data_IF_950997594610
#
_entry.id   IF_950997594610
#
_cell.length_a   1.000
_cell.length_b   1.000
_cell.length_c   1.000
_cell.angle_alpha   90.00
_cell.angle_beta   90.00
_cell.angle_gamma   90.00
#
_symmetry.space_group_name_H-M   'P 1'
#
loop_
_entity.id
_entity.type
_entity.pdbx_description
1 polymer ?
#
# COMPACT_ATOMS: atom_id res chain seq x y z
N UNK A 1 24.77 -61.18 -3.02
CA UNK A 1 25.20 -59.92 -2.21
C UNK A 1 24.71 -58.46 -3.22
N UNK A 2 25.13 -58.60 -4.32
CA UNK A 2 24.97 -57.69 -5.38
C UNK A 2 23.69 -57.09 -5.56
N UNK A 3 22.96 -58.17 -5.47
CA UNK A 3 21.56 -58.08 -6.07
C UNK A 3 20.44 -56.98 -5.07
N UNK A 4 20.71 -57.28 -4.13
CA UNK A 4 20.24 -56.57 -3.08
C UNK A 4 20.43 -54.91 -2.70
N UNK A 5 21.94 -54.88 -3.30
CA UNK A 5 22.39 -52.83 -3.22
C UNK A 5 21.36 -52.24 -4.42
N UNK A 6 21.42 -53.06 -5.58
CA UNK A 6 21.01 -52.56 -6.88
C UNK A 6 19.73 -52.02 -6.65
N UNK A 7 18.81 -52.76 -6.01
CA UNK A 7 17.19 -52.77 -5.91
C UNK A 7 16.88 -51.43 -4.49
N UNK A 8 17.81 -51.59 -3.91
CA UNK A 8 17.86 -50.92 -2.83
C UNK A 8 18.01 -49.24 -3.43
N UNK A 9 18.91 -49.06 -4.52
CA UNK A 9 19.74 -48.05 -5.22
C UNK A 9 17.96 -47.59 -6.15
N UNK A 10 17.40 -48.26 -6.67
CA UNK A 10 16.41 -48.43 -7.59
C UNK A 10 14.90 -47.67 -6.57
N UNK A 11 15.12 -48.39 -5.97
CA UNK A 11 14.17 -47.75 -4.89
C UNK A 11 13.97 -46.57 -4.34
N UNK A 12 15.60 -45.94 -4.28
CA UNK A 12 15.40 -45.18 -3.56
C UNK A 12 15.67 -43.84 -4.86
N UNK A 13 16.01 -44.15 -5.63
CA UNK A 13 15.89 -43.15 -6.95
C UNK A 13 14.62 -42.59 -7.15
N UNK A 14 13.73 -44.08 -7.28
CA UNK A 14 12.17 -43.71 -7.79
C UNK A 14 11.52 -42.77 -6.63
N UNK A 15 12.06 -42.74 -5.32
CA UNK A 15 11.38 -42.45 -4.46
C UNK A 15 11.34 -41.02 -4.42
N UNK A 16 12.82 -40.67 -5.13
CA UNK A 16 13.71 -39.29 -5.00
C UNK A 16 12.76 -38.50 -6.31
N UNK A 17 12.60 -39.52 -7.51
CA UNK A 17 12.05 -38.89 -8.33
C UNK A 17 10.64 -38.41 -8.33
N UNK A 18 9.71 -39.47 -7.31
CA UNK A 18 8.16 -38.98 -7.06
C UNK A 18 8.33 -37.91 -6.03
N UNK A 19 9.21 -37.80 -5.16
CA UNK A 19 8.91 -36.34 -4.61
C UNK A 19 9.15 -35.02 -5.32
N UNK A 20 10.38 -35.32 -6.17
CA UNK A 20 10.34 -34.35 -7.32
C UNK A 20 9.55 -33.97 -8.36
N UNK A 21 8.48 -35.02 -8.71
CA UNK A 21 7.09 -34.48 -8.95
C UNK A 21 5.89 -33.69 -8.71
N UNK A 22 5.86 -34.53 -7.23
CA UNK A 22 5.26 -33.66 -6.16
C UNK A 22 5.24 -32.61 -6.22
N UNK A 23 7.01 -31.95 -5.97
CA UNK A 23 7.28 -30.83 -5.37
C UNK A 23 6.86 -30.05 -6.77
N UNK A 24 7.10 -29.93 -8.01
CA UNK A 24 6.81 -29.73 -9.17
C UNK A 24 5.63 -29.40 -9.20
N UNK A 25 4.44 -30.48 -9.12
CA UNK A 25 3.48 -30.40 -9.09
C UNK A 25 2.73 -29.35 -8.29
N UNK A 26 3.24 -29.14 -6.71
CA UNK A 26 2.51 -28.18 -6.10
C UNK A 26 3.20 -26.52 -6.08
N UNK A 27 4.35 -26.72 -7.16
CA UNK A 27 4.81 -25.50 -7.35
C UNK A 27 4.35 -25.09 -9.02
N UNK A 28 3.88 -25.46 -9.64
CA UNK A 28 3.35 -25.44 -10.81
C UNK A 28 1.96 -24.17 -10.82
N UNK A 29 1.25 -24.33 -10.33
CA UNK A 29 0.45 -23.24 -10.06
C UNK A 29 1.09 -22.16 -9.33
N UNK A 30 1.81 -21.81 -8.40
CA UNK A 30 2.60 -20.69 -7.99
C UNK A 30 3.59 -20.67 -8.98
N UNK A 31 3.81 -20.76 -9.89
CA UNK A 31 4.60 -20.25 -11.13
C UNK A 31 3.86 -20.02 -12.35
N UNK A 32 3.06 -20.48 -12.49
CA UNK A 32 1.56 -19.77 -13.60
C UNK A 32 1.44 -18.89 -12.83
N UNK A 33 0.93 -18.76 -11.64
CA UNK A 33 0.48 -17.18 -10.75
C UNK A 33 1.29 -16.15 -11.44
N UNK A 34 3.05 -16.48 -10.95
CA UNK A 34 3.88 -15.55 -10.62
C UNK A 34 4.14 -14.63 -12.02
N UNK A 35 4.43 -15.89 -12.91
CA UNK A 35 4.47 -15.25 -14.85
C UNK A 35 2.99 -14.83 -15.11
N UNK A 36 2.38 -14.93 -14.61
CA UNK A 36 0.97 -13.76 -15.33
C UNK A 36 1.09 -12.55 -14.33
N UNK A 37 1.46 -12.44 -13.21
CA UNK A 37 1.45 -11.31 -12.63
C UNK A 37 3.05 -10.45 -12.68
N UNK A 38 3.69 -11.35 -13.29
CA UNK A 38 5.11 -10.41 -13.88
C UNK A 38 4.75 -8.83 -14.72
N UNK A 39 4.13 -9.03 -15.43
CA UNK A 39 3.53 -7.48 -16.14
C UNK A 39 3.12 -6.38 -15.28
N UNK A 40 2.21 -6.77 -14.07
CA UNK A 40 1.53 -6.23 -13.24
C UNK A 40 3.30 -5.46 -12.07
N UNK A 41 4.14 -6.56 -12.05
CA UNK A 41 5.13 -6.09 -11.38
C UNK A 41 5.96 -4.70 -11.56
N UNK A 42 6.53 -5.09 -12.71
CA UNK A 42 7.02 -4.52 -13.89
C UNK A 42 6.11 -2.83 -14.03
N UNK A 43 4.83 -3.02 -14.21
CA UNK A 43 4.63 -1.58 -14.46
C UNK A 43 4.57 -0.71 -13.13
N UNK A 44 4.20 -1.33 -11.78
CA UNK A 44 4.38 -0.88 -10.37
C UNK A 44 5.41 -0.17 -10.01
N UNK A 45 6.81 -1.27 -10.85
CA UNK A 45 8.51 -0.34 -10.37
C UNK A 45 8.14 0.29 -10.93
N UNK A 46 8.01 0.64 -12.74
CA UNK A 46 8.39 1.91 -13.46
C UNK A 46 7.26 2.55 -12.64
N UNK A 47 5.84 2.28 -11.91
CA UNK A 47 4.89 3.77 -11.55
C UNK A 47 6.23 4.41 -10.64
N UNK A 48 6.32 3.97 -9.99
CA UNK A 48 7.36 4.73 -8.92
C UNK A 48 8.78 5.54 -9.33
N UNK A 49 9.08 5.29 -10.68
CA UNK A 49 9.76 5.87 -10.94
C UNK A 49 9.65 6.89 -11.87
N UNK A 50 8.55 6.72 -12.72
CA UNK A 50 7.69 8.12 -13.94
C UNK A 50 6.80 8.32 -13.51
N UNK A 51 6.19 7.90 -12.28
CA UNK A 51 4.41 8.52 -11.96
C UNK A 51 3.50 7.91 -12.67
N UNK A 52 3.86 7.13 -13.85
CA UNK A 52 2.81 7.07 -15.02
C UNK A 52 2.61 5.70 -15.29
N UNK A 53 1.31 5.37 -15.17
CA UNK A 53 0.60 4.07 -16.26
C UNK A 53 -0.28 4.25 -16.85
N UNK A 54 0.28 4.19 -18.76
CA UNK A 54 -0.63 4.43 -19.35
C UNK A 54 -2.11 4.21 -19.33
N UNK A 55 -3.39 4.75 -19.04
CA UNK A 55 -4.92 4.53 -19.20
C UNK A 55 -5.19 2.90 -19.82
N UNK A 56 -4.55 3.10 -21.19
CA UNK A 56 -4.93 2.39 -22.03
C UNK A 56 -4.55 0.60 -21.56
N UNK A 57 -3.49 0.81 -20.84
CA UNK A 57 -2.93 -0.32 -20.15
C UNK A 57 -3.68 -1.25 -18.67
N UNK A 58 -4.09 -0.13 -18.26
CA UNK A 58 -4.61 0.03 -16.67
C UNK A 58 -5.76 -1.13 -16.53
N UNK A 59 -6.67 -1.73 -17.40
CA UNK A 59 -7.59 -2.47 -17.85
C UNK A 59 -6.85 -4.32 -18.09
N UNK A 60 -5.88 -4.39 -18.68
CA UNK A 60 -4.78 -4.98 -19.32
C UNK A 60 -4.14 -5.71 -18.10
N UNK A 61 -3.46 -5.03 -17.42
CA UNK A 61 -2.87 -4.62 -15.79
C UNK A 61 -3.88 -5.45 -15.07
N UNK A 62 -4.95 -4.71 -14.51
CA UNK A 62 -5.98 -5.43 -13.82
C UNK A 62 -6.60 -6.84 -13.78
N UNK A 63 -6.87 -7.31 -15.69
CA UNK A 63 -7.07 -8.64 -16.26
C UNK A 63 -5.64 -9.62 -15.26
N UNK A 64 -4.31 -8.68 -15.97
CA UNK A 64 -3.27 -10.27 -15.41
C UNK A 64 -3.15 -10.45 -13.80
N UNK A 65 -3.56 -9.48 -13.06
CA UNK A 65 -3.50 -9.69 -12.07
C UNK A 65 -4.43 -10.51 -11.20
N UNK A 66 -5.99 -10.64 -11.56
CA UNK A 66 -7.11 -11.37 -11.85
C UNK A 66 -6.85 -12.65 -12.26
N UNK A 67 -6.26 -13.12 -13.20
CA UNK A 67 -5.40 -14.46 -13.38
C UNK A 67 -4.41 -14.92 -12.61
N UNK A 68 -3.71 -14.33 -12.20
CA UNK A 68 -2.36 -14.52 -11.20
C UNK A 68 -3.37 -15.29 -10.15
N UNK A 69 -4.53 -14.09 -9.18
CA UNK A 69 -5.24 -14.60 -8.36
C UNK A 69 -6.33 -15.91 -8.68
N UNK A 70 -6.87 -16.31 -9.52
CA UNK A 70 -7.32 -17.20 -9.92
C UNK A 70 -6.95 -18.37 -9.98
N UNK A 71 -5.18 -18.31 -10.36
CA UNK A 71 -4.64 -19.49 -10.17
C UNK A 71 -4.11 -19.93 -8.56
N UNK A 72 -3.49 -18.91 -7.74
CA UNK A 72 -2.87 -18.96 -6.72
C UNK A 72 -3.12 -17.83 -5.50
N UNK A 73 -3.99 -17.51 -4.80
CA UNK A 73 -4.19 -16.91 -3.83
C UNK A 73 -3.35 -16.57 -2.51
N UNK A 74 -2.63 -15.07 -2.99
CA UNK A 74 -1.59 -14.72 -2.58
C UNK A 74 -1.63 -13.24 -2.40
N UNK A 75 -1.07 -12.55 -0.86
CA UNK A 75 -1.46 -11.25 -0.68
C UNK A 75 -0.77 -10.54 -1.54
N UNK A 76 0.08 -10.56 -1.96
CA UNK A 76 1.48 -10.15 -3.39
C UNK A 76 -0.06 -9.60 -4.35
N UNK A 77 -0.69 -10.19 -4.96
CA UNK A 77 -1.57 -10.23 -6.30
C UNK A 77 -2.71 -9.82 -5.64
N UNK A 78 -3.28 -9.72 -4.29
CA UNK A 78 -4.24 -8.84 -4.08
C UNK A 78 -3.69 -7.33 -3.61
N UNK A 79 -2.42 -6.75 -3.35
CA UNK A 79 -1.73 -5.97 -3.38
C UNK A 79 -1.83 -5.20 -4.46
N UNK A 80 -1.19 -5.87 -5.43
CA UNK A 80 -1.09 -5.21 -7.12
C UNK A 80 -2.46 -5.00 -7.50
N UNK A 81 -3.39 -5.74 -7.28
CA UNK A 81 -4.40 -5.62 -7.69
C UNK A 81 -5.28 -4.11 -6.76
N UNK A 82 -5.53 -4.25 -6.24
CA UNK A 82 -5.40 -3.09 -4.68
C UNK A 82 -5.26 -1.73 -5.65
N UNK A 83 -3.70 -1.77 -5.68
CA UNK A 83 -3.05 -0.85 -5.90
C UNK A 83 -3.84 0.11 -7.95
N UNK A 84 -3.26 -1.22 -8.74
CA UNK A 84 -4.22 -0.86 -9.67
C UNK A 84 -5.56 -0.29 -9.85
N UNK A 85 -6.37 -0.68 -9.22
CA UNK A 85 -7.62 0.09 -8.98
C UNK A 85 -7.74 1.59 -8.21
N UNK A 86 -6.58 1.07 -7.21
CA UNK A 86 -6.47 2.45 -6.55
C UNK A 86 -6.30 3.81 -7.63
N UNK A 87 -4.90 3.18 -8.83
CA UNK A 87 -4.85 4.37 -9.91
C UNK A 87 -5.84 4.68 -10.69
N UNK A 88 -6.76 3.50 -10.82
CA UNK A 88 -7.75 3.73 -12.03
C UNK A 88 -8.92 4.81 -11.32
N UNK A 89 -8.91 5.00 -9.95
CA UNK A 89 -9.34 5.70 -9.24
C UNK A 89 -8.73 7.12 -8.78
N UNK A 90 -8.08 7.29 -9.40
CA UNK A 90 -7.16 8.72 -9.48
C UNK A 90 -7.32 9.44 -10.86
N UNK A 91 -7.42 8.29 -12.06
CA UNK A 91 -7.21 8.68 -13.42
C UNK A 91 -8.72 9.46 -14.08
N UNK A 92 -8.01 10.86 -13.91
CA UNK A 92 -9.18 12.16 -14.33
C UNK A 92 -9.94 11.45 -15.28
N UNK A 93 -9.73 10.68 -16.50
CA UNK A 93 -9.90 10.24 -17.78
C UNK A 93 -11.15 8.94 -17.78
N UNK A 94 -11.05 8.67 -16.61
CA UNK A 94 -12.31 7.41 -15.95
C UNK A 94 -13.26 8.42 -15.63
N UNK A 95 -14.65 7.65 -16.34
CA UNK A 95 -15.92 8.59 -15.59
C UNK A 95 -15.72 8.67 -13.91
N UNK A 96 -17.06 9.65 -13.54
CA UNK A 96 -16.94 9.62 -12.03
C UNK A 96 -17.40 8.34 -11.14
N UNK A 97 -18.41 7.43 -11.88
CA UNK A 97 -19.22 6.01 -11.37
C UNK A 97 -17.88 5.18 -11.48
N UNK A 98 -17.36 5.07 -12.60
CA UNK A 98 -16.24 3.78 -12.31
C UNK A 98 -15.32 4.03 -11.86
N UNK A 99 -14.50 6.02 -11.49
CA UNK A 99 -13.79 6.10 -10.18
C UNK A 99 -13.95 5.53 -8.93
N UNK A 100 -15.53 5.63 -8.80
CA UNK A 100 -15.76 5.15 -7.23
C UNK A 100 -15.71 3.63 -7.12
N UNK A 101 -16.35 3.16 -8.54
CA UNK A 101 -16.50 1.80 -8.21
C UNK A 101 -14.73 1.01 -7.88
N UNK A 102 -13.63 1.36 -8.62
CA UNK A 102 -12.65 1.36 -8.56
C UNK A 102 -11.83 1.48 -7.65
N UNK A 103 -12.64 2.47 -6.65
CA UNK A 103 -11.89 2.60 -5.53
C UNK A 103 -12.45 1.57 -4.18
N UNK A 104 -13.74 1.25 -4.59
CA UNK A 104 -14.55 0.46 -3.74
C UNK A 104 -13.42 -1.42 -4.19
N UNK A 105 -13.26 -1.24 -5.27
CA UNK A 105 -12.51 -2.40 -5.57
C UNK A 105 -11.24 -2.60 -4.58
N UNK A 106 -10.49 -1.21 -4.90
CA UNK A 106 -9.20 -1.00 -4.26
C UNK A 106 -8.92 -1.53 -2.97
N UNK A 107 -10.20 -1.01 -2.05
CA UNK A 107 -10.81 -1.12 -0.74
C UNK A 107 -10.99 -2.43 -0.46
N UNK A 108 -11.54 -3.16 -1.46
CA UNK A 108 -11.68 -4.83 -1.46
C UNK A 108 -10.60 -5.63 -1.49
N UNK A 109 -10.14 -5.28 -2.16
CA UNK A 109 -8.45 -6.54 -2.63
C UNK A 109 -7.44 -5.55 -1.17
N UNK A 110 -6.92 -4.18 -0.95
CA UNK A 110 -6.77 -4.20 0.16
C UNK A 110 -6.97 -4.82 1.22
N UNK A 111 -8.24 -5.31 1.57
CA UNK A 111 -8.68 -5.90 2.99
C UNK A 111 -8.47 -7.21 2.70
N UNK A 112 -8.29 -8.11 1.76
CA UNK A 112 -7.67 -9.03 1.20
C UNK A 112 -6.52 -9.34 1.60
N UNK A 113 -5.60 -8.35 1.06
CA UNK A 113 -4.13 -8.23 1.58
C UNK A 113 -4.15 -8.10 3.12
N UNK A 114 -4.61 -7.58 3.84
CA UNK A 114 -4.05 -7.38 5.21
C UNK A 114 -4.72 -8.75 5.98
N UNK A 115 -5.55 -9.02 5.13
CA UNK A 115 -5.98 -10.45 5.81
C UNK A 115 -5.54 -11.62 5.78
N UNK A 116 -4.58 -11.46 4.99
CA UNK A 116 -2.99 -12.98 4.45
C UNK A 116 -2.06 -12.48 4.96
N UNK A 117 -1.45 -11.09 5.13
CA UNK A 117 -0.75 -10.53 5.34
C UNK A 117 -0.54 -9.32 6.41
N UNK A 118 -0.76 -9.26 7.39
CA UNK A 118 -1.00 -8.23 8.14
C UNK A 118 -0.09 -6.75 8.26
N UNK A 119 1.21 -7.35 8.44
CA UNK A 119 2.11 -6.34 8.44
C UNK A 119 2.63 -5.67 7.16
N UNK A 120 1.86 -4.83 6.48
CA UNK A 120 1.55 -3.98 5.07
C UNK A 120 0.93 -3.00 5.28
N UNK A 121 1.91 -2.02 5.61
CA UNK A 121 1.69 -0.67 5.77
C UNK A 121 0.67 -0.06 4.94
N UNK A 122 1.66 -0.16 3.61
CA UNK A 122 0.39 0.31 2.27
C UNK A 122 -0.50 -0.08 2.30
N UNK A 123 -0.80 -1.34 2.21
CA UNK A 123 -2.52 -1.92 2.20
C UNK A 123 -3.14 -1.28 3.23
N UNK A 124 -2.83 -1.21 4.40
CA UNK A 124 -3.37 -0.42 5.52
C UNK A 124 -3.85 1.11 5.08
N UNK A 125 -2.81 1.73 4.91
CA UNK A 125 -2.77 2.86 4.30
C UNK A 125 -3.75 3.52 3.16
N UNK A 126 -3.69 2.48 1.79
CA UNK A 126 -4.85 2.27 0.98
C UNK A 126 -6.13 2.17 1.76
N UNK A 127 -6.39 1.87 2.25
CA UNK A 127 -7.71 1.59 2.72
C UNK A 127 -8.26 2.86 3.78
N UNK A 128 -7.41 3.18 4.52
CA UNK A 128 -7.25 4.69 5.13
C UNK A 128 -7.78 5.58 3.86
N UNK A 129 -7.01 5.72 3.15
CA UNK A 129 -6.99 7.00 1.91
C UNK A 129 -7.99 6.74 1.43
N UNK A 130 -8.50 5.71 0.67
CA UNK A 130 -9.75 5.23 -0.35
C UNK A 130 -10.66 5.27 0.55
N UNK A 131 -11.39 5.08 1.96
CA UNK A 131 -12.67 5.62 2.56
C UNK A 131 -12.54 7.20 2.96
N UNK A 132 -11.47 8.04 2.97
CA UNK A 132 -11.18 8.94 3.18
C UNK A 132 -11.60 9.73 2.08
N UNK A 133 -11.15 9.57 0.63
CA UNK A 133 -11.65 10.14 -0.77
C UNK A 133 -13.72 9.65 -0.84
N UNK A 134 -13.68 8.56 -0.37
CA UNK A 134 -14.97 8.05 -0.32
C UNK A 134 -16.36 8.97 0.76
N UNK A 135 -15.31 9.50 1.48
CA UNK A 135 -15.65 10.48 3.02
C UNK A 135 -16.51 9.88 3.79
N UNK A 136 -15.90 8.33 3.89
CA UNK A 136 -16.76 7.68 5.24
C UNK A 136 -16.27 7.85 6.33
N UNK A 137 -17.04 7.24 7.37
CA UNK A 137 -17.38 7.90 8.58
C UNK A 137 -15.79 7.58 9.41
N UNK A 138 -15.46 8.75 10.02
CA UNK A 138 -14.23 9.44 10.38
C UNK A 138 -13.39 8.32 11.42
N UNK A 139 -13.92 7.03 12.16
CA UNK A 139 -13.31 6.14 13.39
C UNK A 139 -12.84 5.15 11.98
N UNK A 140 -13.42 5.00 10.42
CA UNK A 140 -13.72 3.67 10.15
C UNK A 140 -12.28 4.36 8.88
N UNK A 141 -11.95 5.56 8.89
CA UNK A 141 -10.55 6.29 8.29
C UNK A 141 -9.65 6.18 9.06
N UNK A 142 -9.41 6.17 10.56
CA UNK A 142 -8.38 6.43 11.36
C UNK A 142 -8.41 4.75 12.00
N UNK A 143 -8.96 4.08 11.80
CA UNK A 143 -8.53 2.59 12.51
C UNK A 143 -7.40 2.06 11.74
N UNK A 144 -7.75 1.73 9.91
CA UNK A 144 -6.57 1.19 9.41
C UNK A 144 -5.67 2.16 9.45
N UNK A 145 -5.62 3.96 9.59
CA UNK A 145 -4.44 4.63 9.49
C UNK A 145 -3.47 4.34 10.56
N UNK A 146 -4.26 4.38 11.45
CA UNK A 146 -3.35 3.45 13.08
C UNK A 146 -2.77 2.42 12.58
N UNK A 147 -3.20 1.31 11.87
CA UNK A 147 -2.66 0.18 11.69
C UNK A 147 -1.48 0.41 10.75
N UNK A 148 -1.30 1.33 9.54
CA UNK A 148 -0.74 1.10 9.22
C UNK A 148 0.51 2.11 9.98
N UNK A 149 0.80 2.68 11.13
CA UNK A 149 1.78 2.98 11.61
C UNK A 149 2.26 2.17 12.25
N UNK A 150 1.14 1.07 13.07
CA UNK A 150 1.80 -0.27 13.93
C UNK A 150 2.47 -0.98 12.71
N UNK A 151 2.11 -1.15 11.63
CA UNK A 151 2.82 -2.38 11.08
C UNK A 151 4.58 -1.69 10.33
N UNK A 152 4.59 -0.28 10.50
CA UNK A 152 5.72 0.33 9.69
C UNK A 152 5.95 1.53 9.92
N UNK A 153 6.04 2.03 11.45
CA UNK A 153 6.16 3.35 11.80
C UNK A 153 7.32 4.39 11.17
N UNK A 154 8.26 4.10 10.74
CA UNK A 154 9.45 4.68 10.04
C UNK A 154 9.64 4.21 8.83
N UNK A 155 8.84 3.85 8.15
CA UNK A 155 8.47 3.59 6.49
C UNK A 155 8.37 4.74 5.54
N UNK A 156 9.52 5.59 5.22
CA UNK A 156 9.46 6.84 4.97
C UNK A 156 8.91 7.34 3.57
N UNK A 157 8.37 6.59 2.52
CA UNK A 157 7.56 6.64 1.73
C UNK A 157 5.87 7.02 1.73
N UNK A 158 5.84 6.64 3.31
CA UNK A 158 4.38 6.94 4.03
C UNK A 158 4.24 7.98 4.84
N UNK A 159 5.07 8.54 5.24
CA UNK A 159 5.23 9.77 5.99
C UNK A 159 4.01 10.95 5.83
N UNK A 160 4.16 10.76 4.58
CA UNK A 160 3.71 12.29 4.10
C UNK A 160 2.31 12.39 3.52
N UNK A 161 1.97 11.06 3.13
CA UNK A 161 0.55 10.53 2.95
C UNK A 161 0.12 10.20 3.83
N UNK A 162 0.52 9.93 5.24
CA UNK A 162 -0.11 9.70 6.31
C UNK A 162 -0.58 10.91 7.33
N UNK A 163 0.17 11.80 7.03
CA UNK A 163 -0.44 13.19 7.47
C UNK A 163 -1.46 13.77 6.49
N UNK A 164 -1.11 13.75 5.36
CA UNK A 164 -2.23 14.10 4.32
C UNK A 164 -3.78 13.51 4.39
N UNK A 165 -3.42 12.30 4.82
CA UNK A 165 -5.17 11.33 4.86
C UNK A 165 -5.85 11.80 6.35
N UNK A 166 -4.53 11.90 7.53
CA UNK A 166 -5.17 12.10 8.97
C UNK A 166 -5.69 13.24 9.30
N UNK A 167 -4.82 14.42 8.83
CA UNK A 167 -4.93 15.89 9.31
C UNK A 167 -6.35 16.50 9.06
N UNK A 168 -6.96 15.93 8.35
CA UNK A 168 -8.33 16.52 7.85
C UNK A 168 -9.08 15.67 9.09
N UNK A 169 -8.76 14.82 9.82
CA UNK A 169 -9.50 14.33 10.68
C UNK A 169 -9.43 14.40 12.24
N UNK A 170 -8.02 15.56 12.42
CA UNK A 170 -7.58 16.25 13.77
C UNK A 170 -8.83 16.24 15.21
N UNK A 171 -10.03 16.85 14.37
CA UNK A 171 -10.95 16.72 15.24
C UNK A 171 -11.75 15.65 15.91
N UNK A 172 -11.56 14.67 15.18
CA UNK A 172 -12.31 13.17 15.62
C UNK A 172 -11.08 12.50 16.43
N UNK A 173 -10.04 12.96 16.33
CA UNK A 173 -9.49 12.12 17.12
C UNK A 173 -9.09 12.05 18.85
N UNK A 174 -8.47 10.88 19.48
CA UNK A 174 -8.39 10.66 20.64
C UNK A 174 -6.91 11.33 20.58
N UNK A 175 -6.35 11.41 22.04
CA UNK A 175 -5.09 12.19 22.62
C UNK A 175 -4.01 11.33 21.98
N UNK A 176 -4.36 10.07 22.20
CA UNK A 176 -2.94 8.85 21.62
C UNK A 176 -3.58 9.06 20.21
N UNK A 177 -4.30 9.24 19.55
CA UNK A 177 -4.02 9.00 18.08
C UNK A 177 -3.91 10.61 17.75
N UNK A 178 -4.06 11.72 18.34
CA UNK A 178 -3.53 13.51 18.04
C UNK A 178 -1.79 12.63 18.15
N UNK A 179 -1.22 12.32 18.93
CA UNK A 179 -0.17 11.80 19.36
C UNK A 179 0.49 11.11 18.00
N UNK A 180 0.35 10.23 17.91
CA UNK A 180 0.78 9.53 16.74
C UNK A 180 0.76 10.56 15.50
N UNK A 181 -0.15 11.18 15.01
CA UNK A 181 -0.42 11.89 13.86
C UNK A 181 0.94 13.41 14.51
N UNK A 182 1.25 13.38 15.68
CA UNK A 182 2.52 14.43 15.75
C UNK A 182 3.51 14.23 15.31
N UNK A 183 3.88 12.76 16.22
CA UNK A 183 5.12 11.99 15.50
C UNK A 183 5.41 11.70 14.11
N UNK A 184 3.83 11.35 13.44
CA UNK A 184 4.27 10.82 11.90
C UNK A 184 4.68 12.45 11.10
N UNK A 185 4.08 13.85 11.41
CA UNK A 185 4.13 14.70 10.74
C UNK A 185 5.82 15.82 11.13
N UNK A 186 6.17 15.12 12.40
CA UNK A 186 7.89 15.58 12.64
C UNK A 186 8.64 14.56 12.22
N UNK A 187 8.31 13.58 11.83
CA UNK A 187 9.07 12.02 11.37
C UNK A 187 9.16 12.84 9.73
N UNK A 188 7.43 12.75 9.31
CA UNK A 188 7.75 13.25 7.70
C UNK A 188 8.47 14.57 7.43
N UNK A 189 8.45 15.71 8.32
CA UNK A 189 9.29 16.78 8.04
C UNK A 189 10.73 16.35 8.16
N UNK A 190 11.26 15.28 9.31
CA UNK A 190 13.05 15.39 9.52
C UNK A 190 13.28 14.42 7.99
N UNK A 191 11.86 13.66 7.36
CA UNK A 191 13.08 12.57 6.57
C UNK A 191 12.23 13.45 5.05
N UNK A 192 11.23 13.67 4.86
CA UNK A 192 10.52 13.95 3.36
C UNK A 192 9.86 15.44 3.62
N UNK A 193 10.83 16.21 3.92
CA UNK A 193 10.34 17.69 4.29
C UNK A 193 9.12 18.70 2.80
N UNK A 194 9.83 18.00 1.72
CA UNK A 194 9.50 18.92 0.81
C UNK A 194 8.26 17.83 0.59
N UNK A 195 7.95 16.73 0.28
CA UNK A 195 6.50 15.93 0.34
C UNK A 195 5.42 16.28 1.37
N UNK A 196 5.86 16.41 2.26
CA UNK A 196 4.75 17.16 3.42
C UNK A 196 4.21 18.57 3.13
N UNK A 197 5.20 18.93 2.77
CA UNK A 197 5.46 20.68 2.89
C UNK A 197 4.01 20.44 1.59
N UNK A 198 3.98 19.75 0.45
CA UNK A 198 3.09 19.40 -0.65
C UNK A 198 1.67 18.95 -0.46
N UNK A 199 1.49 18.19 1.15
CA UNK A 199 0.57 17.64 1.52
C UNK A 199 -0.10 18.88 2.37
N UNK A 200 0.59 19.12 3.32
CA UNK A 200 0.58 20.48 3.98
C UNK A 200 -0.75 22.12 3.32
N UNK A 201 0.15 22.01 2.18
CA UNK A 201 -0.19 23.15 0.90
C UNK A 201 -1.96 22.58 0.59
N UNK A 202 -1.76 21.32 0.23
CA UNK A 202 -3.31 20.90 0.18
C UNK A 202 -4.17 20.40 0.80
N UNK A 203 -3.75 20.61 2.17
CA UNK A 203 -4.78 19.98 3.18
C UNK A 203 -5.13 20.98 4.64
N UNK A 204 -3.86 22.24 4.56
CA UNK A 204 -3.63 23.16 5.85
C UNK A 204 -2.97 23.98 5.77
N UNK A 205 -3.33 24.54 4.35
CA UNK A 205 -2.49 25.67 3.98
C UNK A 205 -2.39 27.00 4.66
N UNK A 206 -3.06 27.06 5.80
CA UNK A 206 -3.06 28.13 6.85
C UNK A 206 -1.90 27.73 8.20
N UNK A 207 -1.96 26.53 7.61
CA UNK A 207 -1.37 25.23 8.97
C UNK A 207 -1.67 25.97 10.67
N UNK A 208 -3.02 25.67 10.34
CA UNK A 208 -3.88 25.89 11.72
C UNK A 208 -4.09 24.63 12.49
N UNK A 209 -4.50 23.57 11.89
CA UNK A 209 -3.97 22.18 12.55
C UNK A 209 -3.02 21.34 12.45
N UNK A 210 -2.09 22.17 11.62
CA UNK A 210 -0.51 21.66 12.13
C UNK A 210 0.31 22.58 13.51
N UNK A 211 -0.54 23.67 13.51
CA UNK A 211 -0.05 24.55 14.43
C UNK A 211 -0.62 24.11 15.97
N UNK A 212 -1.91 23.60 15.92
CA UNK A 212 -2.82 22.91 16.88
C UNK A 212 -2.10 21.23 17.30
N UNK A 213 -1.17 20.79 16.75
CA UNK A 213 -1.10 19.26 16.85
C UNK A 213 0.69 19.74 17.37
N UNK A 214 1.65 20.67 16.94
CA UNK A 214 2.90 20.38 17.30
C UNK A 214 3.37 21.88 18.07
N UNK A 215 2.93 23.20 18.01
CA UNK A 215 3.41 24.44 18.45
C UNK A 215 3.43 23.91 19.50
N UNK A 216 3.00 23.44 20.25
CA UNK A 216 3.39 23.69 21.90
C UNK A 216 4.54 22.37 22.32
N UNK A 217 4.61 21.45 21.16
CA UNK A 217 5.84 20.24 21.24
C UNK A 217 7.31 20.31 20.55
N UNK A 218 7.12 21.28 19.67
CA UNK A 218 7.79 21.46 18.31
C UNK A 218 7.78 22.73 17.58
N UNK A 219 7.99 23.89 18.31
CA UNK A 219 7.68 25.61 18.27
C UNK A 219 8.83 25.61 16.76
N UNK A 220 10.18 25.27 17.39
CA UNK A 220 11.12 25.57 15.76
C UNK A 220 10.79 25.25 14.76
N UNK A 221 10.18 23.72 14.87
CA UNK A 221 10.01 22.55 13.66
C UNK A 221 8.52 23.77 12.93
N UNK A 222 7.78 23.82 13.73
CA UNK A 222 6.53 24.58 13.20
C UNK A 222 6.89 25.80 12.44
N UNK A 223 7.64 26.85 13.28
CA UNK A 223 8.34 28.13 12.65
C UNK A 223 9.32 27.83 11.11
N UNK A 224 9.80 26.59 11.07
CA UNK A 224 10.48 26.45 9.68
C UNK A 224 9.41 26.23 8.88
N UNK A 225 8.60 25.13 9.47
CA UNK A 225 7.67 24.98 8.09
C UNK A 225 6.76 26.05 8.06
N UNK A 226 6.18 26.95 8.97
CA UNK A 226 5.85 28.23 8.35
C UNK A 226 6.86 29.28 7.54
N UNK A 227 7.97 29.21 7.76
CA UNK A 227 8.75 30.37 6.40
C UNK A 227 9.14 29.42 5.73
N UNK A 228 8.83 28.02 4.76
CA UNK A 228 8.98 27.32 4.17
C UNK A 228 8.02 27.37 3.29
N UNK A 229 6.57 27.67 3.69
CA UNK A 229 5.50 27.67 3.31
C UNK A 229 5.06 28.96 2.57
N UNK A 230 5.83 29.90 3.54
CA UNK A 230 5.78 31.51 3.43
C UNK A 230 6.07 31.50 1.69
N UNK A 231 7.58 30.84 2.07
CA UNK A 231 8.53 31.16 0.36
C UNK A 231 8.20 30.35 -0.71
N UNK A 232 7.13 29.63 -0.81
CA UNK A 232 6.49 28.87 -1.79
C UNK A 232 5.07 29.29 -2.23
N UNK A 233 4.52 30.19 -1.55
CA UNK A 233 3.36 30.90 -2.22
C UNK A 233 3.44 32.17 -3.51
#
# INVERSE_FOLDING_TARGET
>A
MYLKSRFSQLSVLSLAALLALATLALAWPRFKASYRFLPVDLAIERYFETREIPSHRMLTLIGFAEQALARHDHYRYHDGLSFLHYLRGLDIYTPALERRDAYRAAETEAIETVKRAPAQPEAWLRIATVRSILRDEPETVLAPWRMSIFTGRTHSTLLAPRVGVALPYLEFMDAETRAMLGDQLLLAWALKPIELLRELKARDPRLERTRALVGATAPAALADMEERIEKVR
#
